data_IF_911635326196
#
_entry.id   IF_911635326196
#
_cell.length_a   1.000
_cell.length_b   1.000
_cell.length_c   1.000
_cell.angle_alpha   90.00
_cell.angle_beta   90.00
_cell.angle_gamma   90.00
#
_symmetry.space_group_name_H-M   'P 1'
#
loop_
_entity.id
_entity.type
_entity.pdbx_description
1 polymer ?
#
# COMPACT_ATOMS: atom_id res chain seq x y z
N UNK A 1 -2.98 -28.66 -0.45
CA UNK A 1 -1.31 -28.75 -0.02
C UNK A 1 -0.91 -27.41 -0.27
N UNK A 2 -0.32 -26.81 0.99
CA UNK A 2 0.11 -25.49 1.06
C UNK A 2 1.28 -25.00 0.28
N UNK A 3 1.33 -24.51 -0.44
CA UNK A 3 2.87 -23.84 -1.20
C UNK A 3 4.00 -22.83 -0.37
N UNK A 4 4.85 -23.14 -0.21
CA UNK A 4 6.17 -22.15 0.13
C UNK A 4 6.23 -20.81 -0.93
N UNK A 5 5.94 -19.97 0.04
CA UNK A 5 6.36 -18.67 -0.73
C UNK A 5 7.28 -17.85 0.32
N UNK A 6 8.25 -17.46 -0.52
CA UNK A 6 9.53 -16.20 -0.07
C UNK A 6 9.79 -15.72 -0.29
N UNK A 7 9.96 -14.53 0.56
CA UNK A 7 9.89 -13.03 0.33
C UNK A 7 11.82 -12.56 0.58
N UNK A 8 11.77 -12.39 -0.67
CA UNK A 8 13.48 -11.83 -0.65
C UNK A 8 13.67 -10.44 0.17
N UNK A 9 14.61 -9.91 0.93
CA UNK A 9 14.71 -8.60 1.69
C UNK A 9 16.15 -8.21 1.37
N UNK A 10 16.70 -7.25 1.69
CA UNK A 10 18.00 -6.61 2.07
C UNK A 10 18.25 -5.84 3.17
N UNK A 11 18.91 -6.19 4.24
CA UNK A 11 19.02 -5.33 5.52
C UNK A 11 20.22 -3.98 5.23
N UNK A 12 20.31 -3.06 6.18
CA UNK A 12 20.77 -1.81 6.53
C UNK A 12 22.10 -2.41 6.06
N UNK A 13 22.37 -3.00 6.79
CA UNK A 13 24.15 -3.74 6.66
C UNK A 13 24.54 -4.87 4.81
N UNK A 14 23.58 -4.44 4.27
CA UNK A 14 23.77 -5.14 2.61
C UNK A 14 23.42 -6.72 2.63
N UNK A 15 22.89 -7.32 4.21
CA UNK A 15 22.93 -8.79 4.20
C UNK A 15 22.07 -9.11 3.22
N UNK A 16 21.33 -9.94 2.43
CA UNK A 16 20.14 -10.73 1.75
C UNK A 16 19.59 -11.41 2.47
N UNK A 17 18.81 -11.72 3.10
CA UNK A 17 17.75 -12.33 3.75
C UNK A 17 16.45 -13.01 3.06
N UNK A 18 15.62 -13.71 3.64
CA UNK A 18 14.53 -14.62 3.45
C UNK A 18 13.48 -14.84 4.24
N UNK A 19 12.45 -14.07 3.83
CA UNK A 19 11.29 -14.80 4.80
C UNK A 19 10.14 -15.84 4.08
N UNK A 20 9.97 -16.72 4.81
CA UNK A 20 9.33 -17.59 4.42
C UNK A 20 7.63 -17.73 5.15
N UNK A 21 7.05 -17.89 4.32
CA UNK A 21 5.32 -17.77 4.46
C UNK A 21 4.55 -18.82 3.38
N UNK A 22 3.34 -19.30 3.92
CA UNK A 22 2.75 -20.07 3.25
C UNK A 22 1.82 -19.45 2.61
N UNK A 23 1.41 -19.98 0.80
CA UNK A 23 0.40 -19.32 0.15
C UNK A 23 -1.05 -19.19 0.71
N UNK A 24 -1.65 -20.18 1.66
CA UNK A 24 -2.73 -19.73 2.43
C UNK A 24 -2.64 -18.92 3.67
N UNK A 25 -1.43 -17.97 4.02
CA UNK A 25 -1.25 -16.86 4.99
C UNK A 25 -2.21 -15.82 4.99
N UNK A 26 -2.89 -15.74 6.01
CA UNK A 26 -3.33 -14.12 6.05
C UNK A 26 -2.83 -12.94 6.65
N UNK A 27 -1.95 -13.04 6.62
CA UNK A 27 -0.79 -12.04 7.47
C UNK A 27 0.41 -12.61 7.37
N UNK A 28 0.83 -11.08 6.77
CA UNK A 28 2.56 -11.08 6.56
C UNK A 28 2.63 -9.74 7.36
N UNK A 29 3.79 -10.38 8.13
CA UNK A 29 4.25 -9.49 8.74
C UNK A 29 5.85 -8.80 8.90
N UNK A 30 6.16 -8.24 8.23
CA UNK A 30 8.02 -7.77 8.07
C UNK A 30 8.47 -6.37 8.57
N UNK A 31 7.93 -6.39 10.36
CA UNK A 31 8.73 -5.26 10.63
C UNK A 31 9.96 -5.68 11.61
N UNK A 32 10.90 -5.68 10.11
CA UNK A 32 12.09 -6.23 10.84
C UNK A 32 12.98 -4.99 11.32
N UNK A 33 13.07 -3.78 11.17
CA UNK A 33 13.37 -2.83 11.77
C UNK A 33 14.69 -2.31 10.74
N UNK A 34 15.09 -2.96 10.04
CA UNK A 34 16.36 -3.42 9.25
C UNK A 34 16.66 -3.16 7.49
N UNK A 35 15.15 -3.44 6.58
CA UNK A 35 14.75 -3.82 6.22
C UNK A 35 14.93 -2.59 5.13
N UNK A 36 15.49 -2.30 4.01
CA UNK A 36 15.97 -1.48 3.02
C UNK A 36 15.10 -1.59 1.61
N UNK A 37 15.45 -2.81 1.39
CA UNK A 37 14.35 -3.18 -0.02
C UNK A 37 13.65 -4.31 0.41
N UNK A 38 12.84 -5.05 -0.51
CA UNK A 38 12.14 -5.98 -0.44
C UNK A 38 11.24 -6.86 -1.85
N UNK A 39 11.37 -7.60 -1.77
CA UNK A 39 10.59 -8.20 -3.04
C UNK A 39 9.26 -9.21 -2.87
N UNK A 40 8.22 -8.34 -3.35
CA UNK A 40 6.75 -8.19 -2.52
C UNK A 40 5.83 -9.21 -3.85
N UNK A 41 6.78 -9.51 -4.89
CA UNK A 41 6.30 -10.13 -6.14
C UNK A 41 5.45 -11.58 -6.11
N UNK A 42 6.36 -12.18 -4.67
CA UNK A 42 5.96 -13.49 -4.07
C UNK A 42 4.15 -13.97 -3.83
N UNK A 43 3.96 -12.18 -3.57
CA UNK A 43 2.90 -12.16 -2.52
C UNK A 43 1.30 -12.87 -3.66
N UNK A 44 1.79 -12.48 -5.39
CA UNK A 44 0.87 -13.00 -6.66
C UNK A 44 0.14 -14.11 -5.70
N UNK A 45 1.06 -14.96 -5.23
CA UNK A 45 0.55 -16.69 -4.60
C UNK A 45 -0.14 -16.62 -3.29
N UNK A 46 -0.54 -15.16 -2.31
CA UNK A 46 -0.93 -15.14 -1.31
C UNK A 46 -2.58 -14.88 -1.38
N UNK A 47 -3.53 -15.53 -1.80
CA UNK A 47 -4.62 -14.82 -2.47
C UNK A 47 -5.55 -15.07 -1.35
N UNK A 48 -5.47 -15.47 -0.11
CA UNK A 48 -5.94 -15.15 1.00
C UNK A 48 -5.60 -13.87 2.03
N UNK A 49 -4.54 -13.18 1.30
CA UNK A 49 -3.69 -12.30 2.26
C UNK A 49 -4.86 -11.17 2.77
N UNK A 50 -5.10 -10.70 4.27
CA UNK A 50 -5.97 -9.85 4.81
C UNK A 50 -4.92 -8.66 5.55
N UNK A 51 -3.67 -8.91 5.68
CA UNK A 51 -2.61 -8.20 6.20
C UNK A 51 -1.46 -8.01 5.69
N UNK A 52 -1.12 -7.16 5.54
CA UNK A 52 0.48 -6.71 5.14
C UNK A 52 1.08 -5.54 5.32
N UNK A 53 2.09 -5.74 7.03
CA UNK A 53 2.89 -4.95 7.59
C UNK A 53 4.45 -4.81 6.89
N UNK A 54 4.82 -3.84 6.44
CA UNK A 54 6.32 -3.52 6.14
C UNK A 54 6.75 -2.37 6.72
N UNK A 55 6.21 -1.98 7.89
CA UNK A 55 6.16 -1.05 8.80
C UNK A 55 7.31 -0.43 9.16
N UNK A 56 8.09 0.26 9.88
CA UNK A 56 9.07 0.32 10.60
C UNK A 56 10.49 -0.08 10.13
N UNK A 57 11.09 0.49 9.05
CA UNK A 57 11.81 0.00 8.18
C UNK A 57 12.25 0.93 7.50
N UNK A 58 13.64 0.68 6.75
CA UNK A 58 14.24 1.61 6.15
C UNK A 58 13.82 1.41 4.60
N UNK A 59 12.96 1.29 3.98
CA UNK A 59 12.79 1.17 2.64
C UNK A 59 12.77 2.62 2.18
N UNK A 60 13.11 2.62 0.82
CA UNK A 60 13.19 3.66 -0.28
C UNK A 60 12.37 3.78 -1.27
N UNK A 61 12.32 2.79 -1.68
CA UNK A 61 10.44 2.34 -2.57
C UNK A 61 10.02 1.04 -2.40
N UNK A 62 8.94 0.62 -2.68
CA UNK A 62 8.25 -0.40 -2.87
C UNK A 62 7.31 -0.66 -3.69
N UNK A 63 7.49 -1.67 -4.32
CA UNK A 63 6.73 -2.48 -5.60
C UNK A 63 5.56 -2.95 -4.83
N UNK A 64 4.22 -2.70 -5.18
CA UNK A 64 2.66 -2.77 -4.60
C UNK A 64 2.01 -4.16 -6.06
N UNK A 65 2.46 -3.73 -6.91
CA UNK A 65 2.05 -4.68 -8.12
C UNK A 65 1.86 -6.10 -8.14
N UNK A 66 2.34 -6.67 -7.00
CA UNK A 66 1.66 -8.17 -6.46
C UNK A 66 0.57 -7.65 -5.55
N UNK A 67 0.32 -6.77 -4.70
CA UNK A 67 -1.19 -6.75 -3.94
C UNK A 67 -2.51 -6.83 -5.19
N UNK A 68 -2.24 -6.43 -6.71
CA UNK A 68 -3.37 -6.73 -7.82
C UNK A 68 -4.20 -8.46 -7.25
N UNK A 69 -3.50 -8.91 -7.23
CA UNK A 69 -3.98 -10.55 -6.71
C UNK A 69 -4.81 -10.45 -5.11
N UNK A 70 -4.21 -10.09 -4.64
CA UNK A 70 -4.67 -9.94 -3.18
C UNK A 70 -6.18 -9.21 -3.03
N UNK A 71 -7.10 -9.87 -3.42
CA UNK A 71 -8.42 -8.81 -3.50
C UNK A 71 -9.15 -8.57 -2.55
N UNK A 72 -8.20 -10.28 -1.09
CA UNK A 72 -9.03 -9.91 0.36
C UNK A 72 -8.50 -8.71 1.39
N UNK A 73 -7.19 -8.52 0.49
CA UNK A 73 -6.45 -7.28 1.62
C UNK A 73 -7.03 -6.29 1.98
N UNK A 74 -7.38 -6.81 3.28
CA UNK A 74 -8.13 -5.10 4.59
C UNK A 74 -6.76 -4.13 5.00
N UNK A 75 -5.74 -4.54 5.48
CA UNK A 75 -4.80 -3.74 5.78
C UNK A 75 -3.15 -3.86 5.31
N UNK A 76 -3.33 -2.46 4.57
CA UNK A 76 -1.84 -2.35 4.20
C UNK A 76 -0.80 -1.32 5.30
N UNK A 77 0.05 -1.64 5.95
CA UNK A 77 1.06 -1.05 6.76
C UNK A 77 2.11 -0.62 5.72
N UNK A 78 2.45 0.53 5.64
CA UNK A 78 3.94 1.17 5.08
C UNK A 78 4.55 2.19 5.90
N UNK A 79 4.46 2.39 7.12
CA UNK A 79 4.57 3.82 7.91
C UNK A 79 5.84 3.47 8.57
N UNK A 80 6.58 4.91 9.33
CA UNK A 80 8.00 4.62 9.48
C UNK A 80 8.88 3.89 8.57
N UNK A 81 8.90 4.38 7.39
CA UNK A 81 10.12 4.34 5.96
C UNK A 81 10.84 5.54 5.35
N UNK A 82 10.92 5.28 4.27
CA UNK A 82 11.82 6.40 4.05
C UNK A 82 11.33 6.63 2.43
N UNK A 83 10.08 6.33 2.06
CA UNK A 83 9.55 5.91 0.97
C UNK A 83 9.40 7.72 -0.21
N UNK A 84 9.87 7.97 -0.90
CA UNK A 84 9.76 9.12 -1.84
C UNK A 84 8.32 9.30 -2.29
N UNK A 85 8.19 8.07 -2.81
CA UNK A 85 7.09 7.68 -4.04
C UNK A 85 6.66 7.01 -3.23
N UNK A 86 4.62 6.54 -3.76
CA UNK A 86 4.56 5.41 -3.84
C UNK A 86 3.61 4.94 -5.24
N UNK A 87 3.09 4.41 -5.90
CA UNK A 87 1.88 4.09 -6.50
C UNK A 87 0.91 3.19 -5.88
N UNK A 88 -0.13 3.67 -5.59
CA UNK A 88 -1.38 2.83 -5.38
C UNK A 88 -2.15 2.47 -6.46
N UNK A 89 -1.75 1.96 -8.00
CA UNK A 89 -2.85 1.86 -8.82
C UNK A 89 -2.94 0.48 -8.11
N UNK A 90 -2.07 -0.73 -7.81
CA UNK A 90 -2.54 -1.87 -7.71
C UNK A 90 -3.47 -2.21 -6.39
N UNK A 91 -4.02 -1.12 -5.34
CA UNK A 91 -4.90 -1.31 -4.47
C UNK A 91 -6.23 -1.17 -5.44
N UNK A 92 -6.42 -0.44 -6.49
CA UNK A 92 -7.59 -0.48 -6.84
C UNK A 92 -8.54 -1.91 -6.88
N UNK A 93 -7.96 -3.00 -7.10
CA UNK A 93 -8.40 -4.26 -7.23
C UNK A 93 -8.86 -5.06 -5.41
N UNK A 94 -8.14 -4.05 -4.90
CA UNK A 94 -8.26 -4.45 -3.17
C UNK A 94 -9.57 -3.95 -2.58
N UNK A 95 -10.83 -3.85 -3.16
CA UNK A 95 -12.11 -3.73 -2.90
C UNK A 95 -12.62 -3.94 -1.26
N UNK A 96 -11.78 -4.49 -0.79
CA UNK A 96 -12.01 -5.14 0.41
C UNK A 96 -11.11 -4.16 1.86
N UNK A 97 -10.19 -3.09 1.23
CA UNK A 97 -9.35 -2.71 1.77
C UNK A 97 -10.05 -1.18 2.92
N UNK A 98 -9.58 -1.73 4.11
CA UNK A 98 -9.96 -0.98 5.48
C UNK A 98 -9.23 -0.31 6.01
N UNK A 99 -7.75 -0.27 6.12
CA UNK A 99 -6.83 0.25 6.91
C UNK A 99 -5.43 0.56 5.88
N UNK A 100 -5.16 2.07 5.21
CA UNK A 100 -3.91 2.22 4.54
C UNK A 100 -2.74 3.14 5.19
N UNK A 101 -1.94 2.61 5.78
CA UNK A 101 -0.77 3.46 6.79
C UNK A 101 0.66 3.69 5.90
N UNK A 102 0.61 5.38 5.78
CA UNK A 102 1.53 5.53 5.08
C UNK A 102 2.59 7.06 5.65
N UNK A 103 1.86 7.24 6.85
CA UNK A 103 2.75 8.26 7.50
C UNK A 103 4.61 8.04 8.34
N UNK A 104 5.06 8.84 8.22
CA UNK A 104 6.51 9.05 9.20
C UNK A 104 6.96 8.27 7.23
N UNK A 105 6.77 9.09 6.47
CA UNK A 105 7.60 8.33 4.95
C UNK A 105 8.11 10.30 4.69
N UNK A 106 8.52 10.04 3.46
CA UNK A 106 9.10 11.02 2.55
C UNK A 106 8.78 11.70 1.41
N UNK A 107 6.90 10.72 1.45
CA UNK A 107 6.12 11.34 0.36
C UNK A 107 6.14 12.53 0.29
N UNK A 108 5.82 13.60 -1.00
CA UNK A 108 5.79 14.50 -1.15
C UNK A 108 4.29 14.88 -1.88
N UNK A 109 3.85 14.18 -2.89
CA UNK A 109 2.72 13.81 -3.33
C UNK A 109 2.31 12.23 -3.38
N UNK A 110 1.06 12.21 -3.32
CA UNK A 110 0.51 10.99 -3.41
C UNK A 110 -1.38 10.93 -4.28
N UNK A 111 -1.35 10.13 -4.90
CA UNK A 111 -2.45 10.14 -5.67
C UNK A 111 -3.47 8.86 -5.47
N UNK A 112 -4.53 9.55 -4.86
CA UNK A 112 -5.91 8.73 -3.83
C UNK A 112 -6.71 8.26 -5.18
N UNK A 113 -6.36 8.28 -6.31
CA UNK A 113 -7.69 7.94 -7.24
C UNK A 113 -7.93 6.25 -7.18
N UNK A 114 -6.84 5.91 -7.37
CA UNK A 114 -7.11 3.94 -6.56
C UNK A 114 -8.17 3.59 -5.36
N UNK A 115 -7.71 4.48 -4.72
CA UNK A 115 -8.57 4.09 -3.39
C UNK A 115 -9.74 4.68 -3.30
N UNK A 116 -10.35 5.45 -4.26
CA UNK A 116 -11.68 5.43 -4.56
C UNK A 116 -12.91 4.40 -4.90
N UNK A 117 -11.75 2.85 -5.27
CA UNK A 117 -12.70 1.73 -5.44
C UNK A 117 -12.51 1.11 -3.94
N UNK A 118 -12.06 1.52 -2.83
CA UNK A 118 -11.89 0.72 -1.72
C UNK A 118 -13.21 0.86 -1.12
N UNK A 119 -14.43 0.92 -1.34
CA UNK A 119 -15.52 1.24 -0.56
C UNK A 119 -15.56 0.90 1.08
N UNK A 120 -14.72 -0.02 1.36
CA UNK A 120 -14.32 -0.35 3.10
C UNK A 120 -13.63 0.39 3.71
N UNK A 121 -12.71 1.37 2.77
CA UNK A 121 -11.77 2.54 3.25
C UNK A 121 -12.30 2.91 4.81
N UNK A 122 -11.64 2.65 5.82
CA UNK A 122 -12.16 3.22 7.31
C UNK A 122 -11.15 4.27 7.81
N UNK A 123 -9.69 4.07 6.99
CA UNK A 123 -8.46 4.47 8.18
C UNK A 123 -7.29 4.74 7.01
N UNK A 124 -7.07 6.00 7.13
CA UNK A 124 -6.29 6.47 5.79
C UNK A 124 -4.81 7.65 6.28
N UNK A 125 -3.98 6.78 6.92
CA UNK A 125 -3.22 7.81 7.52
C UNK A 125 -1.90 8.51 7.00
N UNK A 126 -1.51 9.53 6.69
CA UNK A 126 -0.90 9.96 5.44
C UNK A 126 -0.36 11.16 6.71
N UNK A 127 1.00 11.86 5.89
CA UNK A 127 1.74 12.83 6.93
C UNK A 127 1.09 14.57 6.25
N UNK A 128 0.75 15.27 6.77
CA UNK A 128 -0.18 16.27 7.13
C UNK A 128 0.56 17.26 5.62
N UNK A 129 1.89 17.11 5.59
CA UNK A 129 3.04 17.94 4.61
C UNK A 129 2.50 17.42 3.14
N UNK A 130 2.06 16.29 2.99
CA UNK A 130 1.88 15.02 1.67
C UNK A 130 0.56 16.39 0.79
N UNK A 131 0.87 16.65 -0.52
CA UNK A 131 -0.17 17.06 -1.53
C UNK A 131 -0.66 15.57 -1.83
N UNK A 132 -2.01 16.23 -1.35
CA UNK A 132 -2.97 14.69 -2.23
C UNK A 132 -3.64 15.40 -3.39
N UNK A 133 -3.72 14.35 -4.39
CA UNK A 133 -4.31 14.58 -5.64
C UNK A 133 -5.76 13.23 -6.42
N UNK A 134 -6.26 13.73 -7.10
CA UNK A 134 -6.81 12.78 -7.58
C UNK A 134 -7.52 13.33 -8.96
N UNK A 135 -8.20 11.94 -9.76
CA UNK A 135 -8.77 12.22 -11.04
C UNK A 135 -9.69 13.20 -10.70
N UNK A 136 -9.85 14.39 -11.70
CA UNK A 136 -11.13 15.08 -11.36
C UNK A 136 -12.64 14.46 -11.13
N UNK A 137 -12.67 13.29 -12.16
CA UNK A 137 -13.59 12.94 -12.68
C UNK A 137 -14.24 12.13 -11.65
N UNK A 138 -13.69 11.56 -10.72
CA UNK A 138 -13.78 11.08 -9.24
C UNK A 138 -15.01 12.05 -8.56
N UNK A 139 -14.79 13.81 -8.75
CA UNK A 139 -15.53 14.43 -7.87
C UNK A 139 -17.06 14.53 -7.86
N UNK A 140 -17.34 13.43 -9.21
CA UNK A 140 -18.61 12.95 -9.88
C UNK A 140 -19.60 12.03 -9.01
N UNK A 141 -18.59 11.18 -8.67
CA UNK A 141 -18.97 9.52 -8.40
C UNK A 141 -20.04 9.79 -7.13
N UNK A 142 -20.51 8.88 -6.71
CA UNK A 142 -21.69 9.54 -5.85
C UNK A 142 -21.61 8.50 -4.26
N UNK A 143 -20.79 8.06 -4.45
CA UNK A 143 -20.34 7.02 -3.49
C UNK A 143 -18.44 6.84 -3.05
N UNK A 144 -17.83 7.72 -2.13
CA UNK A 144 -16.85 7.60 -1.26
C UNK A 144 -16.75 7.23 0.06
N UNK A 145 -15.62 6.32 -0.11
CA UNK A 145 -15.02 6.05 1.29
C UNK A 145 -15.12 7.55 2.56
N UNK A 146 -15.63 7.70 3.63
CA UNK A 146 -15.59 8.50 4.40
C UNK A 146 -14.75 9.28 4.81
N UNK A 147 -13.14 8.70 4.69
CA UNK A 147 -12.12 8.98 5.04
C UNK A 147 -11.34 9.96 3.88
N UNK A 148 -12.64 9.47 2.47
CA UNK A 148 -11.50 10.62 1.30
C UNK A 148 -12.74 11.95 1.42
N UNK A 149 -13.95 11.71 1.73
CA UNK A 149 -14.82 12.60 1.94
C UNK A 149 -14.04 13.83 2.79
N UNK A 150 -13.80 13.36 3.94
CA UNK A 150 -13.13 14.47 5.09
C UNK A 150 -11.99 15.19 4.39
N UNK A 151 -10.78 14.45 3.08
CA UNK A 151 -10.21 15.49 2.64
C UNK A 151 -10.25 15.96 1.55
N UNK A 152 -11.40 16.09 1.13
CA UNK A 152 -11.91 16.52 -0.57
C UNK A 152 -11.31 17.72 -0.23
N UNK A 153 -11.55 18.69 0.64
CA UNK A 153 -10.94 20.02 0.42
C UNK A 153 -9.44 19.75 0.50
N UNK A 154 -8.11 18.93 0.82
CA UNK A 154 -7.28 18.94 0.68
C UNK A 154 -6.65 18.51 -0.39
N UNK A 155 -7.58 17.56 -1.66
CA UNK A 155 -7.29 16.98 -2.62
C UNK A 155 -7.12 17.84 -3.63
N UNK A 156 -6.00 17.68 -4.51
CA UNK A 156 -5.81 18.48 -5.68
C UNK A 156 -6.48 17.82 -7.02
N UNK A 157 -7.69 18.39 -7.51
CA UNK A 157 -8.26 17.31 -8.60
C UNK A 157 -7.69 18.04 -9.79
N UNK A 158 -6.86 16.97 -10.54
CA UNK A 158 -6.21 16.57 -11.91
C UNK A 158 -6.74 16.35 -12.70
N UNK A 159 -7.48 16.99 -14.07
CA UNK A 159 -7.74 15.88 -15.12
C UNK A 159 -6.38 14.87 -15.80
N UNK A 160 -6.75 13.59 -15.43
CA UNK A 160 -5.62 12.87 -16.03
C UNK A 160 -5.28 12.90 -17.42
N UNK A 161 -4.24 13.06 -17.56
CA UNK A 161 -3.64 12.99 -18.80
C UNK A 161 -3.52 11.67 -18.78
N UNK A 162 -3.82 10.82 -19.47
CA UNK A 162 -3.59 9.43 -20.17
C UNK A 162 -2.22 9.40 -20.56
N UNK A 163 -1.46 8.29 -19.79
CA UNK A 163 0.25 7.96 -19.95
C UNK A 163 -0.21 7.17 -21.34
#
# INVERSE_FOLDING_TARGET
MTSEVFIRYVTTTGLEKTARFSSDTTCVNLELRDMVSVDLLPLIWCTNLQVLSIRNNSLTEVDLSALERCKNLRVLRLGNNRLQEIDLDPLAACTDLEEVCMENNRLKIVDLSPLFQCSKLLELRIDESVSLTADLLLRSIGSWPEVLIERYNRILWKSSTPR
#
